data_IF_969227680179
#
_entry.id   IF_969227680179
#
_cell.length_a   1.000
_cell.length_b   1.000
_cell.length_c   1.000
_cell.angle_alpha   90.00
_cell.angle_beta   90.00
_cell.angle_gamma   90.00
#
_symmetry.space_group_name_H-M   'P 1'
#
loop_
_entity.id
_entity.type
_entity.pdbx_description
1 polymer ?
#
# COMPACT_ATOMS: atom_id res chain seq x y z
N UNK A 1 -9.29 -15.60 19.18
CA UNK A 1 -9.94 -16.35 17.75
C UNK A 1 -9.18 -15.52 16.57
N UNK A 2 -8.57 -15.72 16.73
CA UNK A 2 -7.60 -15.56 15.09
C UNK A 2 -8.28 -16.21 14.20
N UNK A 3 -8.75 -15.44 13.12
CA UNK A 3 -8.61 -16.68 11.62
C UNK A 3 -10.01 -16.77 11.47
N UNK A 4 -10.88 -16.70 12.32
CA UNK A 4 -12.42 -17.46 12.28
C UNK A 4 -13.29 -16.77 10.94
N UNK A 5 -12.69 -15.61 10.55
CA UNK A 5 -13.52 -14.34 9.59
C UNK A 5 -13.20 -15.01 8.19
N UNK A 6 -12.02 -15.61 7.85
CA UNK A 6 -11.09 -15.40 6.80
C UNK A 6 -11.78 -15.89 5.54
N UNK A 7 -12.56 -17.07 5.82
CA UNK A 7 -13.22 -17.53 4.73
C UNK A 7 -15.41 -16.94 4.24
N UNK A 8 -15.13 -16.18 5.32
CA UNK A 8 -16.13 -15.21 4.87
C UNK A 8 -17.04 -15.57 3.56
N UNK A 9 -16.17 -15.09 2.27
CA UNK A 9 -16.30 -15.12 1.09
C UNK A 9 -17.30 -16.35 0.32
N UNK A 10 -16.33 -17.48 0.55
CA UNK A 10 -17.11 -18.97 0.80
C UNK A 10 -17.72 -19.41 0.89
N UNK A 11 -17.88 -19.24 2.22
CA UNK A 11 -19.34 -19.27 3.18
C UNK A 11 -20.39 -18.87 3.43
N UNK A 12 -19.75 -17.62 2.75
CA UNK A 12 -21.11 -16.34 3.36
C UNK A 12 -21.77 -15.85 1.68
N UNK A 13 -22.00 -17.26 0.97
CA UNK A 13 -22.51 -16.89 -0.66
C UNK A 13 -21.85 -15.25 -1.01
N UNK A 14 -20.75 -14.84 -1.09
CA UNK A 14 -19.59 -14.07 -1.60
C UNK A 14 -20.41 -12.33 -1.04
N UNK A 15 -20.93 -12.55 -0.17
CA UNK A 15 -21.44 -11.08 0.42
C UNK A 15 -20.35 -9.69 0.67
N UNK A 16 -19.50 -10.68 1.09
CA UNK A 16 -18.25 -9.49 1.24
C UNK A 16 -16.69 -10.41 1.20
N UNK A 17 -15.51 -10.03 0.70
CA UNK A 17 -14.53 -9.81 0.39
C UNK A 17 -13.39 -10.09 1.90
N UNK A 18 -12.77 -10.91 2.06
CA UNK A 18 -11.76 -11.05 3.31
C UNK A 18 -11.07 -9.66 3.14
N UNK A 19 -10.64 -9.45 2.20
CA UNK A 19 -9.72 -7.68 1.78
C UNK A 19 -11.00 -6.55 2.74
N UNK A 20 -12.10 -7.00 3.13
CA UNK A 20 -12.99 -5.53 3.50
C UNK A 20 -12.43 -6.04 4.93
N UNK A 21 -12.33 -6.69 6.01
CA UNK A 21 -12.06 -7.30 7.15
C UNK A 21 -10.48 -6.56 7.68
N UNK A 22 -9.48 -6.31 6.72
CA UNK A 22 -8.66 -6.39 6.68
C UNK A 22 -7.87 -4.92 7.66
N UNK A 23 -7.77 -4.60 8.69
CA UNK A 23 -7.83 -3.08 9.31
C UNK A 23 -6.10 -2.65 9.05
N UNK A 24 -5.79 -1.33 9.15
CA UNK A 24 -4.43 -0.82 8.70
C UNK A 24 -4.51 0.12 7.48
N UNK A 25 -3.76 0.83 7.25
CA UNK A 25 -3.92 2.11 6.45
C UNK A 25 -4.42 2.08 5.40
N UNK A 26 -5.59 2.62 5.08
CA UNK A 26 -6.38 2.53 3.90
C UNK A 26 -5.76 2.87 2.68
N UNK A 27 -4.71 3.13 2.42
CA UNK A 27 -3.66 3.21 1.11
C UNK A 27 -3.31 1.29 0.66
N UNK A 28 -3.62 0.32 2.08
CA UNK A 28 -2.85 -0.86 2.15
C UNK A 28 -4.05 -1.42 2.11
N UNK A 29 -5.31 -1.23 2.35
CA UNK A 29 -6.41 -2.56 2.49
C UNK A 29 -6.80 -3.24 1.11
N UNK A 30 -6.28 -4.57 1.55
CA UNK A 30 -6.21 -5.07 -0.14
C UNK A 30 -5.60 -5.23 -0.87
N UNK A 31 -4.09 -4.25 -0.78
CA UNK A 31 -3.47 -4.32 -2.11
C UNK A 31 -1.78 -4.49 -1.35
N UNK A 32 -1.45 -5.28 -2.79
CA UNK A 32 0.24 -5.94 -2.39
C UNK A 32 1.16 -4.88 -3.49
N UNK A 33 2.32 -4.41 -3.21
CA UNK A 33 3.50 -3.73 -4.01
C UNK A 33 4.69 -3.27 -3.78
N UNK A 34 5.51 -3.54 -3.82
CA UNK A 34 7.18 -3.12 -3.58
C UNK A 34 6.88 -1.52 -3.01
N UNK A 35 8.11 -1.05 -2.45
CA UNK A 35 7.67 0.35 -1.70
C UNK A 35 7.42 1.55 -2.75
N UNK A 36 8.07 1.40 -3.83
CA UNK A 36 8.24 2.63 -4.47
C UNK A 36 6.25 2.35 -4.88
N UNK A 37 5.81 1.80 -5.50
CA UNK A 37 4.77 1.92 -5.65
C UNK A 37 3.63 1.94 -3.86
N UNK A 38 3.86 1.17 -2.93
CA UNK A 38 3.44 1.75 -1.74
C UNK A 38 3.93 3.61 -1.39
N UNK A 39 4.66 3.99 -1.52
CA UNK A 39 4.64 5.45 -1.49
C UNK A 39 4.22 6.14 -2.42
N UNK A 40 3.72 6.08 -3.74
CA UNK A 40 3.48 6.59 -5.05
C UNK A 40 1.72 6.64 -4.52
N UNK A 41 1.29 5.44 -3.81
CA UNK A 41 -0.15 5.07 -3.79
C UNK A 41 -0.66 5.84 -2.33
N UNK A 42 0.47 6.12 -1.40
CA UNK A 42 0.20 6.87 -0.38
C UNK A 42 -0.02 8.27 -0.70
N UNK A 43 0.89 8.73 -0.95
CA UNK A 43 1.37 10.26 -1.43
C UNK A 43 -0.22 10.25 -2.72
N UNK A 44 -0.70 9.76 -3.48
CA UNK A 44 -2.32 9.88 -4.13
C UNK A 44 -2.72 9.68 -3.46
N UNK A 45 -3.81 8.75 -2.51
CA UNK A 45 -4.37 9.26 -1.45
C UNK A 45 -4.55 9.85 -0.59
N UNK A 46 -3.24 10.21 0.37
CA UNK A 46 -3.46 10.80 1.64
C UNK A 46 -2.49 11.62 1.36
N UNK A 47 -1.92 11.75 0.94
CA UNK A 47 -0.98 13.17 0.34
C UNK A 47 -1.30 14.73 0.46
N UNK A 48 -2.14 14.65 0.65
CA UNK A 48 -3.33 16.21 0.47
C UNK A 48 -3.25 16.74 1.98
N UNK A 49 -3.53 15.38 3.01
CA UNK A 49 -3.44 15.66 4.45
C UNK A 49 -2.31 15.23 5.41
N UNK A 50 -1.10 15.04 4.81
CA UNK A 50 -0.11 14.91 5.40
C UNK A 50 0.42 15.74 5.75
N UNK A 51 1.33 15.94 6.88
CA UNK A 51 2.44 17.08 7.07
C UNK A 51 3.13 17.51 6.06
N UNK A 52 3.77 19.03 5.65
CA UNK A 52 4.25 19.34 4.99
C UNK A 52 5.93 18.71 4.91
N UNK A 53 6.35 18.17 6.17
CA UNK A 53 8.09 17.43 5.90
C UNK A 53 7.57 16.03 6.06
N UNK A 54 6.83 15.32 6.35
CA UNK A 54 6.28 13.62 6.14
C UNK A 54 5.68 14.25 4.43
N UNK A 55 5.25 14.97 3.77
CA UNK A 55 5.17 15.22 2.57
C UNK A 55 6.17 15.03 1.47
N UNK A 56 7.09 16.12 1.83
CA UNK A 56 8.90 16.35 1.52
C UNK A 56 9.40 15.29 1.76
N UNK A 57 9.46 14.51 2.51
CA UNK A 57 10.22 13.34 2.67
C UNK A 57 9.96 12.24 2.34
N UNK A 58 8.67 11.90 1.67
CA UNK A 58 7.82 11.45 0.78
C UNK A 58 8.17 11.69 -0.50
N UNK A 59 8.62 12.59 -0.77
CA UNK A 59 8.63 12.74 -2.19
C UNK A 59 9.81 12.43 -2.79
N UNK A 60 10.72 13.00 -1.72
CA UNK A 60 12.20 12.61 -1.91
C UNK A 60 12.64 10.80 -1.84
N UNK A 61 12.12 10.15 -1.14
CA UNK A 61 11.64 8.97 -1.56
C UNK A 61 11.58 8.32 -2.34
N UNK A 62 9.98 8.46 -3.07
CA UNK A 62 9.73 8.07 -4.38
C UNK A 62 11.10 8.64 -4.94
N UNK A 63 11.58 9.75 -5.45
CA UNK A 63 12.26 9.97 -6.00
C UNK A 63 13.91 9.42 -5.95
N UNK A 64 14.55 8.93 -5.26
CA UNK A 64 15.24 8.19 -4.96
C UNK A 64 15.03 6.70 -5.41
N UNK A 65 13.70 5.77 -4.88
CA UNK A 65 13.49 4.74 -5.18
C UNK A 65 13.44 4.91 -6.84
N UNK A 66 12.91 5.28 -7.63
CA UNK A 66 12.62 5.87 -9.03
C UNK A 66 13.88 5.76 -9.67
N UNK A 67 14.95 6.57 -8.87
CA UNK A 67 16.61 6.30 -9.77
C UNK A 67 17.52 5.28 -9.53
N UNK A 68 17.21 4.46 -8.16
CA UNK A 68 17.57 3.58 -7.58
C UNK A 68 17.14 1.92 -9.13
N UNK A 69 15.75 1.96 -8.95
CA UNK A 69 15.30 0.70 -9.05
C UNK A 69 15.50 0.73 -11.23
N UNK A 70 15.05 1.91 -11.33
CA UNK A 70 15.29 1.72 -12.66
C UNK A 70 16.86 2.54 -13.52
N UNK A 71 17.80 2.61 -12.89
CA UNK A 71 18.68 3.12 -13.52
C UNK A 71 19.80 2.27 -12.74
N UNK A 72 20.32 1.78 -11.42
CA UNK A 72 20.76 0.52 -10.31
C UNK A 72 20.55 -0.48 -10.42
N UNK A 73 21.06 -1.30 -10.57
CA UNK A 73 21.04 -3.11 -10.50
C UNK A 73 21.74 -3.97 -11.08
N UNK A 74 22.00 -5.01 -10.74
CA UNK A 74 23.24 -6.06 -10.93
C UNK A 74 22.47 -7.23 -12.40
N UNK A 75 21.27 -7.13 -12.13
CA UNK A 75 20.57 -7.97 -13.57
C UNK A 75 19.79 -6.27 -14.10
N UNK A 76 20.19 -6.54 -15.86
CA UNK A 76 19.46 -5.80 -16.75
C UNK A 76 19.05 -6.31 -17.65
#
# INVERSE_FOLDING_TARGET
MFGVYDNIGILGNFEKHPKELIRGPVWLRGWKGNELQRCIRKKKMVGHRMFADDLHNLNKRIRYLYKHFNRHGKYR
#
